data_IF_338414125296
#
_entry.id   IF_338414125296
#
_cell.length_a   1.000
_cell.length_b   1.000
_cell.length_c   1.000
_cell.angle_alpha   90.00
_cell.angle_beta   90.00
_cell.angle_gamma   90.00
#
_symmetry.space_group_name_H-M   'P 1'
#
loop_
_entity.id
_entity.type
_entity.pdbx_description
1 polymer ?
#
# COMPACT_ATOMS: atom_id res chain seq x y z
N UNK A 1 -3.95 -13.71 5.16
CA UNK A 1 -3.03 -12.71 5.02
C UNK A 1 -1.38 -12.89 4.94
N UNK A 2 -1.18 -12.65 4.55
CA UNK A 2 0.50 -12.78 4.56
C UNK A 2 1.22 -11.64 4.18
N UNK A 3 2.41 -11.35 5.25
CA UNK A 3 3.29 -10.19 5.54
C UNK A 3 4.62 -10.27 5.51
N UNK A 4 5.21 -9.77 4.62
CA UNK A 4 7.01 -10.27 4.74
C UNK A 4 7.87 -8.81 4.84
N UNK A 5 8.65 -8.94 5.79
CA UNK A 5 9.46 -7.84 5.88
C UNK A 5 11.17 -8.45 6.11
N UNK A 6 12.00 -7.34 5.21
CA UNK A 6 13.09 -7.61 5.42
C UNK A 6 14.00 -6.22 5.58
N UNK A 7 15.34 -6.23 6.67
CA UNK A 7 15.75 -4.93 6.45
C UNK A 7 17.11 -5.34 6.65
N UNK A 8 18.03 -4.18 6.50
CA UNK A 8 19.34 -4.33 6.93
C UNK A 8 19.42 -2.66 7.02
N UNK A 9 20.60 -2.89 8.15
CA UNK A 9 21.08 -1.31 8.57
C UNK A 9 22.59 -1.98 9.49
N UNK A 10 23.19 -0.53 9.64
CA UNK A 10 24.58 -0.31 9.48
C UNK A 10 25.01 0.77 10.12
N UNK A 11 25.59 1.35 11.39
CA UNK A 11 26.51 2.68 11.38
C UNK A 11 27.72 2.54 12.10
N UNK A 12 28.46 3.03 11.30
CA UNK A 12 30.05 3.71 11.87
C UNK A 12 30.17 5.17 11.62
N UNK A 13 31.66 5.35 12.14
CA UNK A 13 31.29 7.29 12.34
C UNK A 13 31.18 7.54 11.11
N UNK A 14 31.66 7.11 9.91
CA UNK A 14 31.44 7.42 8.38
C UNK A 14 30.22 7.37 7.74
N UNK A 15 29.63 6.18 8.07
CA UNK A 15 27.91 6.06 6.87
C UNK A 15 27.30 5.66 8.07
N UNK A 16 25.89 6.06 7.50
CA UNK A 16 24.91 5.44 8.30
C UNK A 16 23.82 4.66 7.61
N UNK A 17 23.71 3.53 7.00
CA UNK A 17 22.43 3.04 6.29
C UNK A 17 21.64 1.91 7.00
N UNK A 18 20.22 2.14 6.24
CA UNK A 18 19.05 1.33 6.29
C UNK A 18 18.94 1.17 4.69
N UNK A 19 18.14 0.29 4.72
CA UNK A 19 17.64 -0.76 3.61
C UNK A 19 16.26 -1.54 3.69
N UNK A 20 15.16 -1.27 3.55
CA UNK A 20 14.71 -1.82 3.75
C UNK A 20 13.19 -2.27 2.51
N UNK A 21 12.55 -3.73 2.56
CA UNK A 21 11.86 -4.42 1.98
C UNK A 21 10.30 -5.01 2.34
N UNK A 22 9.35 -4.44 2.13
CA UNK A 22 7.88 -5.29 2.68
C UNK A 22 7.19 -5.34 1.64
N UNK A 23 6.47 -6.46 1.75
CA UNK A 23 5.26 -7.21 0.68
C UNK A 23 4.11 -7.61 1.96
N UNK A 24 3.11 -7.35 1.32
CA UNK A 24 2.09 -7.49 1.92
C UNK A 24 0.74 -7.78 1.14
N UNK A 25 0.44 -9.00 1.49
CA UNK A 25 -0.85 -9.03 0.25
C UNK A 25 -1.97 -9.81 1.23
N UNK A 26 -3.13 -9.35 1.37
CA UNK A 26 -4.22 -9.37 2.27
C UNK A 26 -5.48 -9.62 1.01
N UNK A 27 -5.95 -10.94 1.55
CA UNK A 27 -7.06 -11.72 0.67
C UNK A 27 -8.19 -11.43 2.16
N UNK A 28 -9.25 -10.35 1.49
CA UNK A 28 -10.27 -10.07 2.19
C UNK A 28 -11.18 -11.49 2.08
N UNK A 29 -11.92 -11.02 3.41
CA UNK A 29 -13.27 -12.28 3.59
C UNK A 29 -14.34 -12.09 2.58
N UNK A 30 -14.53 -11.02 2.39
CA UNK A 30 -15.78 -10.42 1.04
C UNK A 30 -15.12 -10.37 -0.04
N UNK A 31 -15.88 -11.09 -0.80
CA UNK A 31 -15.22 -11.92 -2.48
C UNK A 31 -15.10 -10.58 -3.16
N UNK A 32 -13.75 -10.39 -4.05
CA UNK A 32 -14.21 -9.29 -4.72
C UNK A 32 -12.71 -8.00 -4.17
N UNK A 33 -12.38 -8.32 -2.99
CA UNK A 33 -11.77 -7.15 -1.98
C UNK A 33 -10.55 -7.95 -2.16
N UNK A 34 -9.37 -7.31 -2.47
CA UNK A 34 -8.24 -7.62 -2.43
C UNK A 34 -7.14 -6.54 -2.05
N UNK A 35 -6.18 -6.75 -1.46
CA UNK A 35 -4.95 -5.63 -0.76
C UNK A 35 -3.28 -6.27 -1.14
N UNK A 36 -3.06 -5.42 -1.98
CA UNK A 36 -1.68 -6.20 -1.92
C UNK A 36 -0.60 -4.66 -2.06
N UNK A 37 0.36 -5.15 -1.20
CA UNK A 37 1.58 -3.82 -1.08
C UNK A 37 2.79 -4.24 -0.77
N UNK A 38 3.74 -3.61 -1.96
CA UNK A 38 5.02 -3.67 -1.89
C UNK A 38 5.55 -2.26 -1.76
N UNK A 39 6.74 -2.09 -0.43
CA UNK A 39 7.16 -1.11 -0.07
C UNK A 39 8.66 -1.45 -0.01
N UNK A 40 9.20 -0.41 -0.21
CA UNK A 40 10.99 -0.46 -0.57
C UNK A 40 11.79 1.12 -0.06
N UNK A 41 12.11 0.70 1.00
CA UNK A 41 12.59 2.37 1.93
C UNK A 41 14.14 2.24 2.03
N UNK A 42 14.86 3.45 1.73
CA UNK A 42 16.22 3.44 1.29
C UNK A 42 16.58 4.90 2.01
N UNK A 43 17.34 4.86 3.46
CA UNK A 43 18.03 5.97 4.16
C UNK A 43 19.53 5.61 3.87
N UNK A 44 20.23 6.99 3.95
CA UNK A 44 21.58 6.84 3.44
C UNK A 44 22.54 8.03 3.77
N UNK A 45 23.06 7.80 5.25
CA UNK A 45 23.72 9.28 5.34
C UNK A 45 25.45 8.83 5.20
N UNK A 46 26.54 10.30 4.93
CA UNK A 46 27.76 10.25 4.92
C UNK A 46 28.01 11.07 5.93
N UNK A 47 29.12 10.84 6.67
CA UNK A 47 29.88 11.96 7.23
C UNK A 47 31.17 12.35 5.89
N UNK A 48 31.20 13.37 5.27
CA UNK A 48 32.13 13.77 4.33
C UNK A 48 33.30 14.02 5.57
N UNK A 49 33.06 14.87 6.16
CA UNK A 49 34.17 15.25 6.63
C UNK A 49 33.21 15.72 8.70
N UNK A 50 34.08 16.36 9.37
CA UNK A 50 33.73 16.09 10.69
C UNK A 50 32.69 17.39 11.01
N UNK A 51 32.56 18.60 9.84
CA UNK A 51 31.38 19.29 9.31
C UNK A 51 30.93 19.23 8.88
N UNK A 52 30.90 18.12 8.07
CA UNK A 52 29.84 17.85 6.10
C UNK A 52 29.13 17.01 6.54
N UNK A 53 27.66 16.71 6.59
CA UNK A 53 27.17 15.57 6.19
C UNK A 53 26.30 15.60 5.43
N UNK A 54 25.94 14.59 4.63
CA UNK A 54 25.06 14.38 3.69
C UNK A 54 24.22 13.70 3.73
N UNK A 55 23.14 13.23 3.42
CA UNK A 55 21.84 12.36 3.97
C UNK A 55 21.27 12.11 2.34
N UNK A 56 20.31 11.04 2.59
CA UNK A 56 19.46 10.86 1.26
C UNK A 56 18.40 9.83 2.45
N UNK A 57 16.87 10.10 2.02
CA UNK A 57 16.39 8.93 2.75
C UNK A 57 14.71 9.22 1.29
N UNK A 58 14.45 7.76 0.77
CA UNK A 58 14.12 7.09 -0.49
C UNK A 58 13.05 6.59 0.63
N UNK A 59 11.58 6.49 -0.52
CA UNK A 59 11.11 5.20 -1.07
C UNK A 59 9.85 5.46 -1.45
N UNK A 60 9.81 3.74 -2.26
CA UNK A 60 9.13 4.10 -3.14
C UNK A 60 7.74 2.61 -2.34
N UNK A 61 6.43 2.88 -3.20
CA UNK A 61 5.29 2.22 -2.56
C UNK A 61 4.53 2.00 -3.79
N UNK A 62 3.93 0.63 -4.13
CA UNK A 62 3.28 0.47 -4.62
C UNK A 62 2.23 -0.13 -4.00
N UNK A 63 1.20 0.24 -4.32
CA UNK A 63 -0.54 0.06 -3.61
C UNK A 63 -1.58 -0.88 -4.15
N UNK A 64 -1.85 -1.99 -4.37
CA UNK A 64 -2.90 -2.29 -5.46
C UNK A 64 -3.99 -2.54 -4.43
N UNK A 65 -5.58 -2.12 -4.93
CA UNK A 65 -6.51 -2.18 -4.13
C UNK A 65 -7.73 -2.25 -5.11
N UNK A 66 -6.95 -3.04 -6.34
CA UNK A 66 -7.84 -3.09 -7.52
C UNK A 66 -9.59 -4.08 -7.15
N UNK A 67 -10.39 -3.93 -7.52
CA UNK A 67 -11.63 -5.01 -7.55
C UNK A 67 -12.74 -4.35 -6.99
N UNK A 68 -13.66 -5.29 -7.27
CA UNK A 68 -15.07 -4.58 -6.76
C UNK A 68 -15.88 -5.86 -5.78
N UNK A 69 -15.75 -5.10 -4.35
CA UNK A 69 -16.30 -5.69 -3.44
C UNK A 69 -18.04 -6.31 -3.55
N UNK A 70 -18.24 -7.29 -3.29
CA UNK A 70 -19.61 -8.07 -3.32
C UNK A 70 -20.49 -7.10 -2.51
N UNK A 71 -21.89 -6.99 -2.79
CA UNK A 71 -22.39 -5.96 -1.77
C UNK A 71 -23.09 -6.72 -0.48
N UNK A 72 -22.79 -6.02 0.76
CA UNK A 72 -22.78 -6.72 2.02
C UNK A 72 -24.08 -6.50 2.33
N UNK A 73 -24.82 -5.32 1.69
CA UNK A 73 -26.28 -4.73 2.11
C UNK A 73 -27.51 -5.97 1.02
N UNK A 74 -27.34 -6.10 0.11
CA UNK A 74 -28.02 -7.15 -0.80
C UNK A 74 -27.83 -8.29 -0.19
N UNK A 75 -26.43 -9.18 0.42
CA UNK A 75 -26.06 -10.37 0.75
C UNK A 75 -27.34 -10.63 1.83
N UNK A 76 -27.32 -9.70 2.80
CA UNK A 76 -28.44 -9.52 3.99
C UNK A 76 -29.60 -9.90 3.96
N UNK A 77 -30.14 -9.63 2.34
CA UNK A 77 -31.63 -9.92 2.24
C UNK A 77 -31.81 -11.18 1.48
N UNK A 78 -30.88 -11.73 1.45
CA UNK A 78 -30.10 -12.65 0.38
C UNK A 78 -31.26 -14.12 1.36
N UNK A 79 -32.46 -14.96 0.47
CA UNK A 79 -32.68 -16.15 1.28
C UNK A 79 -31.83 -16.74 1.08
N UNK A 80 -31.56 -18.43 2.12
CA UNK A 80 -31.51 -19.40 2.19
C UNK A 80 -31.04 -20.14 1.05
N UNK A 81 -33.02 -19.94 -0.07
CA UNK A 81 -33.19 -20.52 -1.57
C UNK A 81 -32.96 -19.83 -2.68
N UNK A 82 -32.02 -18.71 -1.90
CA UNK A 82 -31.55 -18.13 -3.13
C UNK A 82 -30.66 -18.64 -4.06
N UNK A 83 -30.81 -18.61 -5.75
CA UNK A 83 -29.37 -18.79 -6.73
C UNK A 83 -29.01 -17.72 -7.51
N UNK A 84 -27.94 -17.41 -6.95
CA UNK A 84 -26.65 -16.38 -7.71
C UNK A 84 -26.47 -16.74 -9.08
N UNK A 85 -26.93 -18.00 -9.83
CA UNK A 85 -26.21 -17.88 -11.15
C UNK A 85 -27.71 -19.25 -11.49
N UNK A 86 -27.64 -19.00 -12.82
CA UNK A 86 -28.98 -19.79 -13.60
C UNK A 86 -28.12 -20.98 -13.75
N UNK A 87 -28.69 -22.02 -14.65
CA UNK A 87 -28.25 -23.59 -14.31
C UNK A 87 -27.40 -23.49 -15.11
N UNK A 88 -27.37 -22.58 -16.41
CA UNK A 88 -25.68 -22.73 -17.05
C UNK A 88 -24.78 -21.86 -16.78
N UNK A 89 -24.83 -21.22 -15.45
CA UNK A 89 -23.70 -20.60 -14.70
C UNK A 89 -23.68 -18.90 -15.14
N UNK A 90 -24.28 -18.64 -15.71
CA UNK A 90 -24.71 -17.08 -16.13
C UNK A 90 -24.97 -16.51 -14.60
N UNK A 91 -24.25 -14.91 -14.35
CA UNK A 91 -24.83 -14.42 -12.85
C UNK A 91 -26.32 -14.02 -12.80
N UNK A 92 -27.31 -14.90 -12.32
CA UNK A 92 -28.20 -13.87 -12.36
C UNK A 92 -28.83 -13.03 -11.42
N UNK A 93 -29.61 -11.57 -12.11
CA UNK A 93 -29.60 -10.26 -11.88
C UNK A 93 -30.54 -10.34 -10.41
N UNK A 94 -31.27 -10.76 -10.56
CA UNK A 94 -32.59 -11.51 -9.19
C UNK A 94 -32.62 -12.86 -8.83
N UNK A 95 -31.60 -13.00 -7.88
CA UNK A 95 -31.15 -14.32 -7.08
C UNK A 95 -32.74 -14.75 -6.41
N UNK A 96 -33.61 -14.08 -6.56
CA UNK A 96 -34.48 -14.82 -5.61
C UNK A 96 -36.06 -14.31 -6.18
N UNK A 97 -36.11 -14.13 -7.47
CA UNK A 97 -36.88 -13.79 -8.29
C UNK A 97 -37.88 -12.40 -7.94
N UNK A 98 -37.34 -11.64 -7.01
CA UNK A 98 -37.78 -9.97 -6.48
C UNK A 98 -37.05 -8.92 -7.16
N UNK A 99 -37.09 -8.11 -8.06
CA UNK A 99 -36.24 -7.03 -8.47
C UNK A 99 -35.75 -5.88 -7.70
N UNK A 100 -36.18 -6.04 -6.09
CA UNK A 100 -35.10 -5.40 -5.19
C UNK A 100 -34.46 -6.04 -4.87
N UNK A 101 -33.52 -6.84 -4.46
CA UNK A 101 -32.49 -7.12 -4.50
C UNK A 101 -32.17 -8.05 -5.25
N UNK A 102 -30.92 -6.86 -5.91
CA UNK A 102 -29.80 -7.37 -7.10
C UNK A 102 -28.66 -8.71 -6.35
N UNK A 103 -28.34 -9.29 -7.33
CA UNK A 103 -26.95 -10.03 -7.05
C UNK A 103 -26.18 -9.51 -6.87
N UNK A 104 -25.64 -10.05 -5.07
CA UNK A 104 -24.41 -9.08 -4.33
C UNK A 104 -23.22 -9.32 -4.96
N UNK A 105 -22.76 -10.03 -6.07
CA UNK A 105 -21.71 -10.39 -6.79
C UNK A 105 -21.80 -9.75 -8.35
N UNK A 106 -22.69 -9.17 -8.68
CA UNK A 106 -23.17 -8.45 -9.68
C UNK A 106 -21.66 -7.43 -10.61
N UNK A 107 -21.27 -6.35 -9.28
CA UNK A 107 -20.13 -5.89 -9.62
C UNK A 107 -19.03 -6.20 -9.56
N UNK A 108 -18.73 -7.25 -8.67
CA UNK A 108 -17.67 -8.70 -8.42
C UNK A 108 -17.09 -9.20 -9.89
N UNK A 109 -18.09 -10.00 -10.78
CA UNK A 109 -18.33 -10.40 -11.33
C UNK A 109 -18.22 -10.18 -13.27
N UNK A 110 -18.62 -8.85 -12.98
CA UNK A 110 -18.98 -8.16 -14.61
C UNK A 110 -18.13 -7.21 -14.64
N UNK A 111 -17.44 -6.10 -13.39
CA UNK A 111 -16.84 -5.44 -13.54
C UNK A 111 -15.42 -5.73 -12.98
N UNK A 112 -14.79 -5.27 -14.18
CA UNK A 112 -13.21 -4.98 -14.28
C UNK A 112 -12.65 -3.50 -13.26
N UNK A 113 -11.74 -3.49 -12.18
CA UNK A 113 -11.51 -2.73 -11.58
C UNK A 113 -10.00 -2.44 -11.09
N UNK A 114 -9.43 -1.17 -11.48
CA UNK A 114 -8.19 -0.88 -11.27
C UNK A 114 -8.01 -0.14 -10.61
N UNK A 115 -7.49 -0.44 -9.17
CA UNK A 115 -6.56 0.68 -8.19
C UNK A 115 -5.94 0.59 -8.19
N UNK A 116 -4.61 1.01 -8.48
CA UNK A 116 -3.04 1.09 -8.44
C UNK A 116 -2.48 1.84 -8.04
N UNK A 117 -2.03 2.53 -6.76
CA UNK A 117 -1.56 3.73 -6.26
C UNK A 117 -0.14 3.55 -6.11
N UNK A 118 0.34 4.46 -6.87
CA UNK A 118 2.46 4.42 -7.06
C UNK A 118 2.61 5.29 -6.29
N UNK A 119 3.62 5.74 -4.68
CA UNK A 119 4.36 6.52 -4.33
C UNK A 119 5.67 6.32 -4.16
N UNK A 120 6.29 7.54 -4.60
CA UNK A 120 7.64 7.57 -4.77
C UNK A 120 8.13 8.98 -3.92
N UNK A 121 9.09 9.19 -3.59
CA UNK A 121 9.49 10.52 -2.54
C UNK A 121 11.17 10.24 -2.80
N UNK A 122 11.92 11.45 -2.56
CA UNK A 122 13.20 11.49 -2.29
C UNK A 122 13.48 12.53 -1.70
N UNK A 123 14.18 12.67 -0.33
CA UNK A 123 14.56 14.10 0.25
C UNK A 123 16.19 13.36 0.23
N UNK A 124 16.68 14.61 0.06
CA UNK A 124 18.39 14.93 -0.04
C UNK A 124 18.60 16.12 0.68
N UNK A 125 19.67 15.83 1.76
CA UNK A 125 20.10 17.29 2.78
C UNK A 125 21.20 16.92 2.99
N UNK A 126 22.09 18.21 2.97
CA UNK A 126 23.28 18.38 3.48
C UNK A 126 23.00 19.15 4.97
N UNK A 127 23.85 18.51 6.12
CA UNK A 127 24.25 19.30 7.17
C UNK A 127 25.43 19.96 7.70
N UNK A 128 25.55 21.43 7.64
CA UNK A 128 26.87 21.67 7.61
C UNK A 128 27.49 22.42 9.09
N UNK A 129 28.86 21.90 9.78
CA UNK A 129 28.49 22.12 11.40
C UNK A 129 29.67 23.28 11.22
N UNK A 130 29.10 24.78 11.31
CA UNK A 130 30.12 25.64 11.23
C UNK A 130 31.22 25.94 12.78
N UNK A 131 32.65 26.08 12.99
CA UNK A 131 33.38 26.16 13.58
C UNK A 131 33.04 27.37 14.66
N UNK A 132 32.06 27.73 14.91
CA UNK A 132 31.67 29.02 15.59
C UNK A 132 30.68 29.10 16.87
N UNK A 133 31.46 29.17 17.73
CA UNK A 133 30.76 28.77 19.00
C UNK A 133 29.72 29.46 19.43
N UNK A 134 28.33 29.07 19.28
CA UNK A 134 26.74 29.99 19.28
C UNK A 134 26.24 30.10 18.45
N UNK A 135 26.21 29.64 17.25
CA UNK A 135 24.97 29.45 16.37
C UNK A 135 25.14 28.18 15.60
N UNK A 136 24.03 27.05 16.26
CA UNK A 136 23.49 25.75 16.18
C UNK A 136 22.13 26.64 15.26
N UNK A 137 22.03 26.89 13.78
CA UNK A 137 20.90 26.86 13.12
C UNK A 137 20.86 26.04 12.26
N UNK A 138 19.88 24.94 12.63
CA UNK A 138 19.54 23.86 11.53
C UNK A 138 18.77 24.61 10.57
N UNK A 139 19.25 25.04 9.48
CA UNK A 139 18.10 25.41 8.27
C UNK A 139 17.72 23.90 7.30
N UNK A 140 16.61 23.82 7.34
CA UNK A 140 15.71 22.42 6.25
C UNK A 140 15.83 23.63 5.18
N UNK A 141 16.24 23.53 4.38
CA UNK A 141 15.90 23.48 2.66
C UNK A 141 14.82 22.44 2.32
N UNK A 142 13.66 22.74 1.61
CA UNK A 142 12.64 21.86 1.48
C UNK A 142 13.29 21.34 0.23
#
# INVERSE_FOLDING_TARGET
MTSHELSISGKNDIVNYYFSGSYTDMKSVVRGDQFKRLSVRANFDINITNWLKVGVNAGFTNRDSSGNQASLYFTTYLSPYANLYYDDGVPRPAPIDIGLVINPLSKTLLNDDRDVTQILFSNIYTEVKLPLNGLMRIERIF
#
